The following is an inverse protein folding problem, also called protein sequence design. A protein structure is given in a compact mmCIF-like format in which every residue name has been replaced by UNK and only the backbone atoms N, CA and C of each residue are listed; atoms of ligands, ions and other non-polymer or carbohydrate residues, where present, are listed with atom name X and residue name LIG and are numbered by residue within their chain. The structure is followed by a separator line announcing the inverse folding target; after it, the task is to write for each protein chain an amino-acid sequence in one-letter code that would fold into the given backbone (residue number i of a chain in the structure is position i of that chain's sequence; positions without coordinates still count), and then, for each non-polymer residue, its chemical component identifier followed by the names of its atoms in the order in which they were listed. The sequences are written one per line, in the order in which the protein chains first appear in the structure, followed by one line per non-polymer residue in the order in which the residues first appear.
data_IF_016226799494
#
_entry.id   IF_016226799494
#
_cell.length_a   1.000
_cell.length_b   1.000
_cell.length_c   1.000
_cell.angle_alpha   90.00
_cell.angle_beta   90.00
_cell.angle_gamma   90.00
#
_symmetry.space_group_name_H-M   'P 1'
#
loop_
_entity.id
_entity.type
_entity.pdbx_description
1 polymer ?
#
# COMPACT_ATOMS: atom_id res chain seq x y z
N UNK A 1 -16.48 31.89 -17.46
CA UNK A 1 -17.54 32.41 -18.71
C UNK A 1 -17.30 33.91 -18.44
N UNK A 2 -17.59 35.13 -19.15
CA UNK A 2 -17.63 36.12 -18.92
C UNK A 2 -19.08 36.63 -17.68
N UNK A 3 -18.64 36.99 -16.74
CA UNK A 3 -20.11 37.80 -15.67
C UNK A 3 -19.42 39.06 -15.58
N UNK A 4 -20.58 39.98 -16.31
CA UNK A 4 -19.52 41.29 -15.81
C UNK A 4 -18.78 42.12 -16.83
N UNK A 5 -17.39 42.34 -15.89
CA UNK A 5 -16.52 42.64 -16.56
C UNK A 5 -15.04 41.73 -16.35
N UNK A 6 -15.45 41.02 -15.13
CA UNK A 6 -14.27 39.72 -14.92
C UNK A 6 -14.10 38.29 -15.88
N UNK A 7 -13.61 37.65 -16.10
CA UNK A 7 -13.49 36.31 -16.13
C UNK A 7 -13.45 35.52 -14.58
N UNK A 8 -14.60 34.83 -14.82
CA UNK A 8 -15.00 34.06 -13.64
C UNK A 8 -14.83 32.23 -13.77
N UNK A 9 -13.50 32.09 -12.96
CA UNK A 9 -13.31 30.61 -13.44
C UNK A 9 -14.35 29.66 -12.85
N UNK A 10 -14.66 28.63 -13.52
CA UNK A 10 -15.45 27.70 -13.41
C UNK A 10 -15.37 26.94 -12.23
N UNK A 11 -16.30 25.97 -11.34
CA UNK A 11 -16.46 24.66 -10.90
C UNK A 11 -15.33 24.11 -10.82
N UNK A 12 -14.24 23.19 -10.32
CA UNK A 12 -14.03 21.98 -10.74
C UNK A 12 -14.91 21.47 -10.04
N UNK A 13 -14.91 20.01 -11.25
CA UNK A 13 -15.79 18.89 -11.20
C UNK A 13 -15.36 17.97 -11.32
N UNK A 14 -15.29 16.83 -10.45
CA UNK A 14 -14.17 15.15 -11.42
C UNK A 14 -13.12 15.51 -9.77
N UNK A 15 -12.40 14.71 -10.25
CA UNK A 15 -11.32 14.04 -8.77
C UNK A 15 -10.73 15.74 -8.14
N UNK A 16 -10.86 16.54 -8.55
CA UNK A 16 -10.49 17.99 -7.49
C UNK A 16 -11.49 18.39 -7.52
N UNK A 17 -11.94 18.96 -6.86
CA UNK A 17 -13.28 19.70 -6.54
C UNK A 17 -12.84 20.94 -6.32
N UNK A 18 -13.59 22.40 -6.36
CA UNK A 18 -13.41 22.96 -6.29
C UNK A 18 -14.66 24.17 -6.35
N UNK A 19 -15.18 25.56 -5.51
CA UNK A 19 -16.01 26.06 -6.09
C UNK A 19 -16.01 26.99 -7.34
N UNK A 20 -16.87 27.62 -8.13
CA UNK A 20 -16.88 28.70 -8.81
C UNK A 20 -15.99 29.73 -8.03
N UNK A 21 -14.83 30.73 -8.86
CA UNK A 21 -13.85 31.99 -7.93
C UNK A 21 -13.22 31.47 -6.77
N UNK A 22 -13.23 30.02 -6.52
CA UNK A 22 -12.52 29.67 -5.47
C UNK A 22 -11.30 29.27 -5.28
N UNK A 23 -10.03 29.83 -4.92
CA UNK A 23 -8.91 28.92 -4.65
C UNK A 23 -8.34 28.00 -3.45
N UNK A 24 -9.67 27.47 -2.87
CA UNK A 24 -9.45 26.28 -2.17
C UNK A 24 -9.82 24.72 -3.08
N UNK A 25 -8.96 24.26 -2.69
CA UNK A 25 -9.14 22.77 -3.92
C UNK A 25 -9.22 21.79 -2.48
N UNK A 26 -9.90 20.60 -2.98
CA UNK A 26 -9.98 19.58 -2.66
C UNK A 26 -9.52 18.24 -3.29
N UNK A 27 -9.33 17.16 -3.02
CA UNK A 27 -9.51 15.90 -3.54
C UNK A 27 -10.63 15.37 -3.30
N UNK A 28 -11.61 15.01 -4.00
CA UNK A 28 -12.61 14.99 -3.92
C UNK A 28 -12.69 13.00 -4.25
N UNK A 29 -12.39 12.87 -5.27
CA UNK A 29 -12.15 11.18 -5.82
C UNK A 29 -10.84 11.07 -6.25
N UNK A 30 -9.94 10.05 -6.52
CA UNK A 30 -9.49 9.50 -7.23
C UNK A 30 -9.58 8.26 -8.45
N UNK A 31 -9.57 8.46 -9.36
CA UNK A 31 -10.08 8.08 -10.98
C UNK A 31 -11.32 7.95 -11.18
N UNK A 32 -11.94 8.88 -10.01
CA UNK A 32 -13.41 8.85 -10.30
C UNK A 32 -14.06 8.43 -9.43
N UNK A 33 -13.30 7.78 -8.40
CA UNK A 33 -13.74 6.91 -7.01
C UNK A 33 -13.76 7.78 -5.62
N UNK A 34 -14.66 7.82 -4.83
CA UNK A 34 -14.56 9.01 -3.71
C UNK A 34 -13.31 8.40 -3.09
N UNK A 35 -12.97 9.57 -2.33
CA UNK A 35 -11.93 9.77 -0.85
C UNK A 35 -13.23 9.94 0.12
N UNK A 36 -12.89 9.50 1.24
CA UNK A 36 -13.90 9.46 2.69
C UNK A 36 -13.79 10.65 3.10
N UNK A 37 -14.39 11.84 3.45
CA UNK A 37 -14.27 12.86 4.33
C UNK A 37 -13.88 12.74 5.82
N UNK A 38 -13.64 11.49 6.31
CA UNK A 38 -12.93 10.94 7.57
C UNK A 38 -10.88 11.55 7.07
N UNK A 39 -10.88 12.34 8.54
CA UNK A 39 -9.40 12.50 8.23
C UNK A 39 -8.55 11.14 8.59
N UNK A 40 -7.49 10.62 8.45
CA UNK A 40 -6.53 9.50 8.38
C UNK A 40 -6.08 10.15 10.32
N UNK A 41 -5.80 8.92 10.68
CA UNK A 41 -5.24 9.08 12.08
C UNK A 41 -4.13 8.34 11.83
N UNK A 42 -2.76 9.30 12.46
CA UNK A 42 -1.18 8.08 12.54
C UNK A 42 -1.24 6.80 12.30
N UNK A 43 -0.20 6.88 11.37
CA UNK A 43 -0.35 5.26 10.87
C UNK A 43 -1.51 4.36 9.94
N UNK A 44 -2.57 5.57 9.21
CA UNK A 44 -3.29 4.97 8.30
C UNK A 44 -2.75 5.45 6.83
N UNK A 45 -3.16 4.97 6.17
CA UNK A 45 -3.08 5.09 4.71
C UNK A 45 -4.38 5.19 4.14
N UNK A 46 -4.84 5.40 3.44
CA UNK A 46 -5.61 5.52 1.79
C UNK A 46 -5.99 4.17 1.81
N UNK A 47 -6.94 3.23 1.66
CA UNK A 47 -7.34 2.24 1.11
C UNK A 47 -8.63 1.53 0.17
N UNK A 48 -8.37 0.98 -0.94
CA UNK A 48 -9.65 0.72 -1.34
C UNK A 48 -10.69 -0.38 -0.68
N UNK A 49 -11.58 0.17 0.30
CA UNK A 49 -12.77 -0.45 0.72
C UNK A 49 -13.57 -1.08 -0.17
N UNK A 50 -13.51 -1.22 -1.13
CA UNK A 50 -14.84 -1.46 -2.35
C UNK A 50 -15.70 -0.41 -2.81
N UNK A 51 -16.03 0.85 -2.42
CA UNK A 51 -16.45 1.92 -2.37
C UNK A 51 -16.64 3.24 -2.52
N UNK A 52 -15.10 3.53 -1.63
CA UNK A 52 -14.24 4.35 -1.63
C UNK A 52 -12.95 4.22 -1.25
N UNK A 53 -12.33 5.71 -1.42
CA UNK A 53 -10.37 5.22 -0.65
C UNK A 53 -11.13 6.23 0.82
N UNK A 54 -10.69 5.20 1.95
CA UNK A 54 -10.81 5.49 3.07
C UNK A 54 -9.67 4.93 3.84
N UNK A 55 -9.83 5.99 5.27
CA UNK A 55 -8.46 5.56 6.11
C UNK A 55 -8.38 4.76 6.36
N UNK A 56 -7.49 3.32 6.47
CA UNK A 56 -7.50 2.07 7.04
C UNK A 56 -5.85 2.25 7.70
N UNK A 57 -5.95 1.19 8.87
CA UNK A 57 -4.50 1.04 9.05
C UNK A 57 -3.84 0.12 8.32
N UNK A 58 -2.51 0.70 8.03
CA UNK A 58 -1.55 0.53 7.43
C UNK A 58 -1.08 -1.79 7.68
N UNK A 59 -0.95 -2.49 6.15
CA UNK A 59 -0.84 -3.65 6.85
C UNK A 59 0.43 -3.83 6.69
N UNK A 60 1.44 -3.20 6.40
CA UNK A 60 2.84 -3.61 6.48
C UNK A 60 2.89 -3.91 7.99
N UNK A 61 3.30 -4.69 8.66
CA UNK A 61 3.48 -5.28 9.81
C UNK A 61 5.05 -5.41 9.59
N UNK A 62 5.15 -5.74 8.90
CA UNK A 62 7.16 -5.75 8.72
C UNK A 62 7.01 -7.49 9.14
N UNK A 63 6.55 -8.24 8.32
CA UNK A 63 6.79 -9.92 8.66
C UNK A 63 7.67 -10.17 8.75
N UNK A 64 7.53 -10.68 10.66
CA UNK A 64 8.95 -11.04 11.11
C UNK A 64 8.93 -12.96 10.80
N UNK A 65 10.10 -13.23 10.55
CA UNK A 65 10.16 -15.42 10.12
C UNK A 65 10.78 -15.05 11.49
N UNK A 66 10.60 -16.47 11.99
CA UNK A 66 11.75 -17.31 12.77
C UNK A 66 12.03 -18.59 11.75
N UNK A 67 13.33 -19.13 12.37
CA UNK A 67 14.22 -20.14 11.98
C UNK A 67 13.41 -21.58 12.45
N UNK A 68 12.92 -22.49 12.20
CA UNK A 68 12.34 -23.60 12.17
C UNK A 68 13.36 -24.57 12.69
N UNK A 69 13.41 -25.52 13.29
CA UNK A 69 14.76 -26.69 13.61
C UNK A 69 15.54 -26.95 11.90
N UNK A 70 16.81 -27.58 12.54
CA UNK A 70 17.97 -27.13 11.11
C UNK A 70 18.09 -26.27 10.60
N UNK A 71 17.49 -24.44 10.81
CA UNK A 71 17.15 -23.75 10.06
C UNK A 71 17.97 -22.70 11.09
N UNK A 72 18.45 -21.80 10.83
CA UNK A 72 19.19 -20.26 10.95
C UNK A 72 18.33 -19.04 10.56
N UNK A 73 18.02 -18.48 10.77
CA UNK A 73 17.58 -16.84 10.46
C UNK A 73 18.41 -15.51 11.20
N UNK A 74 19.17 -14.73 9.56
CA UNK A 74 20.04 -13.68 10.18
C UNK A 74 20.08 -12.83 9.65
N UNK A 75 19.30 -11.50 10.25
CA UNK A 75 18.81 -10.37 9.63
C UNK A 75 17.62 -11.19 8.59
N UNK A 76 17.60 -11.23 7.12
CA UNK A 76 16.85 -11.60 6.13
C UNK A 76 17.26 -12.51 5.42
N UNK A 77 18.18 -13.57 5.99
CA UNK A 77 19.03 -14.40 5.27
C UNK A 77 18.82 -15.61 5.95
N UNK A 78 18.26 -16.91 5.64
CA UNK A 78 17.89 -18.16 6.12
C UNK A 78 19.01 -18.76 5.68
N UNK A 79 19.73 -19.65 6.67
CA UNK A 79 20.77 -20.62 6.57
C UNK A 79 20.62 -21.59 6.99
N UNK A 80 21.05 -23.03 6.52
CA UNK A 80 20.64 -24.40 7.42
C UNK A 80 22.85 -24.43 7.03
N UNK A 81 22.68 -25.42 8.25
CA UNK A 81 24.49 -25.88 7.90
C UNK A 81 24.30 -26.79 7.20
N UNK A 82 25.95 -26.68 6.05
CA UNK A 82 26.07 -27.34 5.24
C UNK A 82 26.33 -29.29 5.69
N UNK A 83 25.77 -29.64 4.65
CA UNK A 83 25.97 -30.70 4.93
C UNK A 83 27.12 -31.14 4.88
N UNK A 84 27.68 -32.40 6.00
CA UNK A 84 28.55 -32.30 6.45
C UNK A 84 29.20 -33.68 6.15
N UNK A 85 29.99 -34.45 5.42
CA UNK A 85 30.32 -36.05 4.85
C UNK A 85 29.46 -36.15 3.23
N UNK A 86 30.26 -37.48 3.56
CA UNK A 86 30.19 -38.27 1.72
C UNK A 86 28.62 -38.48 1.85
N UNK A 87 27.59 -38.17 0.54
CA UNK A 87 26.22 -38.86 0.62
C UNK A 87 26.88 -40.39 0.17
N UNK A 88 27.11 -41.11 0.73
CA UNK A 88 27.41 -42.53 0.44
C UNK A 88 26.02 -43.41 -0.21
N UNK A 89 26.03 -43.19 -1.18
CA UNK A 89 25.12 -44.15 -1.98
C UNK A 89 24.98 -43.58 -3.73
N UNK A 90 25.03 -44.70 -4.54
CA UNK A 90 25.05 -44.36 -5.84
C UNK A 90 23.52 -43.63 -6.08
N UNK A 91 24.23 -42.35 -6.88
CA UNK A 91 23.75 -41.10 -7.44
C UNK A 91 21.99 -40.68 -7.25
N UNK A 92 21.74 -41.25 -6.25
CA UNK A 92 19.99 -40.80 -5.92
C UNK A 92 19.62 -41.08 -4.43
N UNK A 93 19.81 -39.52 -3.75
CA UNK A 93 19.54 -38.92 -2.13
C UNK A 93 18.11 -39.38 -2.40
N UNK A 94 17.57 -40.06 -1.80
CA UNK A 94 16.02 -40.51 -1.56
C UNK A 94 15.80 -40.00 -0.49
N UNK A 95 15.16 -38.85 -0.39
CA UNK A 95 14.24 -38.19 1.22
C UNK A 95 13.01 -39.13 1.15
N UNK A 96 13.01 -39.52 2.11
CA UNK A 96 11.33 -40.28 2.59
C UNK A 96 10.49 -38.85 2.66
#
# INVERSE_FOLDING_TARGET
TLSGTSFQRAALTGDVTAAANNNITTVARIQGRNVANTAPASGQVLKWNGTAWAPAADDNTNTTYTAGTGLSLSGTTFSHAAHTGDVTGTTSLTIA
#
